data_IF_773289691695
#
_entry.id   IF_773289691695
#
_cell.length_a   1.000
_cell.length_b   1.000
_cell.length_c   1.000
_cell.angle_alpha   90.00
_cell.angle_beta   90.00
_cell.angle_gamma   90.00
#
_symmetry.space_group_name_H-M   'P 1'
#
loop_
_entity.id
_entity.type
_entity.pdbx_description
1 polymer ?
#
# COMPACT_ATOMS: atom_id res chain seq x y z
N UNK A 1 -7.71 48.71 -7.64
CA UNK A 1 -7.20 48.86 -9.56
C UNK A 1 -5.84 48.02 -9.47
N UNK A 2 -5.80 46.47 -8.84
CA UNK A 2 -4.70 45.07 -9.26
C UNK A 2 -4.70 44.74 -10.75
N UNK A 3 -4.25 45.05 -11.51
CA UNK A 3 -3.89 44.60 -12.93
C UNK A 3 -4.56 43.20 -13.16
N UNK A 4 -6.09 42.92 -13.63
CA UNK A 4 -6.14 42.03 -14.38
C UNK A 4 -4.98 41.15 -14.87
N UNK A 5 -4.30 40.20 -14.82
CA UNK A 5 -3.19 39.49 -15.63
C UNK A 5 -3.99 38.66 -16.42
N UNK A 6 -3.73 38.94 -17.43
CA UNK A 6 -4.77 38.39 -18.69
C UNK A 6 -4.23 37.14 -18.83
N UNK A 7 -4.87 36.23 -18.41
CA UNK A 7 -4.73 34.73 -18.48
C UNK A 7 -5.81 34.30 -19.81
N UNK A 8 -3.98 34.03 -20.44
CA UNK A 8 -3.94 33.95 -22.14
C UNK A 8 -5.10 32.41 -21.88
N UNK A 9 -6.22 32.45 -22.72
CA UNK A 9 -7.02 31.61 -23.02
C UNK A 9 -6.24 30.21 -23.83
N UNK A 10 -6.27 29.33 -22.94
CA UNK A 10 -5.80 28.40 -23.52
C UNK A 10 -6.44 27.85 -24.60
N UNK A 11 -5.82 27.15 -25.77
CA UNK A 11 -6.88 26.33 -26.42
C UNK A 11 -6.46 24.90 -25.74
N UNK A 12 -8.19 24.43 -26.15
CA UNK A 12 -8.07 22.84 -25.76
C UNK A 12 -7.29 21.68 -26.13
N UNK A 13 -6.59 21.77 -27.31
CA UNK A 13 -5.12 21.19 -27.37
C UNK A 13 -3.94 21.57 -26.76
N UNK A 14 -3.96 22.66 -25.90
CA UNK A 14 -2.55 23.25 -25.20
C UNK A 14 -3.19 22.58 -23.85
N UNK A 15 -4.44 22.66 -23.16
CA UNK A 15 -4.64 22.18 -22.00
C UNK A 15 -4.65 20.38 -22.08
N UNK A 16 -4.86 20.15 -23.16
CA UNK A 16 -5.01 18.42 -23.67
C UNK A 16 -3.68 18.08 -23.11
N UNK A 17 -2.43 18.71 -23.56
CA UNK A 17 -1.32 18.04 -23.54
C UNK A 17 -0.55 18.57 -22.74
N UNK A 18 -0.84 19.36 -21.59
CA UNK A 18 -0.86 19.62 -20.62
C UNK A 18 -1.07 18.44 -19.31
N UNK A 19 -2.46 18.44 -19.52
CA UNK A 19 -3.19 17.33 -18.90
C UNK A 19 -2.34 15.54 -18.94
N UNK A 20 -1.95 15.37 -20.46
CA UNK A 20 -1.55 14.42 -20.31
C UNK A 20 -0.11 13.61 -19.91
N UNK A 21 0.52 15.27 -20.03
CA UNK A 21 1.83 15.26 -18.88
C UNK A 21 1.47 14.94 -17.12
N UNK A 22 0.20 15.38 -16.78
CA UNK A 22 -0.13 14.88 -15.86
C UNK A 22 -0.16 13.59 -15.69
N UNK A 23 -1.06 13.28 -16.05
CA UNK A 23 -1.70 11.55 -16.89
C UNK A 23 0.02 10.83 -16.43
N UNK A 24 0.84 11.23 -16.93
CA UNK A 24 2.46 10.83 -17.07
C UNK A 24 2.80 10.42 -15.61
N UNK A 25 3.17 11.50 -15.52
CA UNK A 25 3.56 12.17 -14.09
C UNK A 25 2.99 11.06 -12.85
N UNK A 26 1.71 11.04 -12.78
CA UNK A 26 0.99 10.70 -11.82
C UNK A 26 0.74 9.23 -11.55
N UNK A 27 0.61 8.48 -13.08
CA UNK A 27 1.01 7.18 -12.83
C UNK A 27 1.92 6.31 -12.67
N UNK A 28 3.15 7.10 -13.36
CA UNK A 28 4.35 6.40 -12.54
C UNK A 28 4.72 6.52 -11.14
N UNK A 29 4.42 7.80 -10.63
CA UNK A 29 4.45 8.05 -9.22
C UNK A 29 3.63 7.24 -8.35
N UNK A 30 2.41 6.57 -8.59
CA UNK A 30 1.92 5.52 -8.50
C UNK A 30 2.43 4.26 -8.09
N UNK A 31 2.86 3.75 -9.41
CA UNK A 31 3.68 2.60 -10.03
C UNK A 31 5.18 2.70 -8.85
N UNK A 32 5.77 4.03 -8.49
CA UNK A 32 6.77 3.78 -7.41
C UNK A 32 6.51 3.59 -6.31
N UNK A 33 5.15 3.90 -5.95
CA UNK A 33 4.95 3.95 -4.14
C UNK A 33 4.41 2.75 -4.05
N UNK A 34 3.85 2.12 -5.10
CA UNK A 34 3.91 0.37 -4.95
C UNK A 34 5.36 -0.34 -4.80
N UNK A 35 5.86 0.10 -5.46
CA UNK A 35 6.91 -0.32 -5.67
C UNK A 35 8.29 -0.23 -3.70
N UNK A 36 8.02 0.87 -3.26
CA UNK A 36 8.45 1.34 -2.45
C UNK A 36 7.78 0.66 -1.13
N UNK A 37 6.46 0.44 -1.28
CA UNK A 37 5.23 0.21 -0.21
C UNK A 37 6.04 -1.57 0.35
N UNK A 38 6.05 -2.45 -1.09
CA UNK A 38 6.98 -3.79 -0.94
C UNK A 38 8.78 -3.87 -0.74
N UNK A 39 9.31 -2.96 -0.65
CA UNK A 39 10.44 -2.91 -0.38
C UNK A 39 11.41 -2.16 0.99
N UNK A 40 10.23 -1.62 1.42
CA UNK A 40 10.14 -0.74 2.73
C UNK A 40 8.91 -1.00 3.67
N UNK A 41 9.71 -0.66 4.93
CA UNK A 41 8.60 -0.48 6.02
C UNK A 41 8.21 1.03 6.16
N UNK A 42 6.72 1.43 6.03
CA UNK A 42 6.53 2.89 5.84
C UNK A 42 5.62 2.94 7.05
N UNK A 43 5.78 3.82 8.18
CA UNK A 43 4.69 3.62 9.65
C UNK A 43 3.63 5.02 9.26
N UNK A 44 2.58 4.49 9.85
CA UNK A 44 1.60 5.30 10.23
C UNK A 44 2.12 6.81 10.95
N UNK A 45 1.87 7.96 10.33
CA UNK A 45 2.03 8.90 11.51
C UNK A 45 0.78 9.92 11.48
N UNK A 46 0.09 9.95 12.52
CA UNK A 46 -0.96 10.70 12.90
C UNK A 46 -1.97 9.62 12.30
N UNK A 47 -3.57 10.51 12.20
CA UNK A 47 -4.14 10.07 11.63
C UNK A 47 -4.37 10.08 9.76
N UNK A 48 -3.60 8.92 9.28
CA UNK A 48 -4.13 8.11 8.64
C UNK A 48 -2.93 8.88 7.43
N UNK A 49 -1.15 9.69 8.13
CA UNK A 49 -0.31 10.23 7.36
C UNK A 49 0.70 9.13 7.23
N UNK A 50 1.58 10.13 6.42
CA UNK A 50 2.58 9.80 6.15
C UNK A 50 4.31 10.06 6.76
N UNK A 51 5.18 9.72 7.34
CA UNK A 51 6.06 10.54 7.64
C UNK A 51 6.95 11.45 7.27
N UNK A 52 7.49 12.43 7.45
CA UNK A 52 8.04 13.35 6.73
C UNK A 52 9.65 12.10 5.91
N UNK A 53 10.39 11.69 6.63
CA UNK A 53 11.09 10.77 5.89
C UNK A 53 10.68 10.43 4.59
N UNK A 54 9.60 9.36 4.88
CA UNK A 54 9.32 8.59 3.46
C UNK A 54 8.62 9.66 2.24
N UNK A 55 7.81 10.92 3.12
CA UNK A 55 8.02 11.94 1.93
C UNK A 55 8.63 12.63 1.07
N UNK A 56 9.80 12.50 1.54
CA UNK A 56 11.14 13.55 1.23
C UNK A 56 11.84 12.34 0.19
N UNK A 57 11.24 11.19 0.49
CA UNK A 57 11.97 10.01 -0.03
C UNK A 57 11.68 10.11 -1.49
N UNK A 58 10.11 9.33 -1.39
CA UNK A 58 9.34 9.35 -2.34
C UNK A 58 9.45 10.76 -3.71
N UNK A 59 9.44 12.59 -2.72
CA UNK A 59 10.01 13.21 -3.42
C UNK A 59 11.10 13.40 -4.23
N UNK A 60 12.16 12.68 -3.77
CA UNK A 60 13.55 13.38 -4.35
C UNK A 60 13.28 11.90 -5.49
N UNK A 61 12.74 11.09 -5.71
CA UNK A 61 12.86 9.53 -6.25
C UNK A 61 12.28 9.85 -7.23
N UNK A 62 11.01 10.80 -7.56
CA UNK A 62 10.32 11.14 -8.63
C UNK A 62 10.29 12.54 -8.83
N UNK A 63 11.63 13.50 -8.40
CA UNK A 63 12.12 14.52 -8.54
C UNK A 63 10.68 15.30 -8.69
N UNK A 64 10.05 15.26 -7.53
CA UNK A 64 9.25 16.44 -7.61
C UNK A 64 8.89 17.22 -6.14
N UNK A 65 7.73 17.98 -5.47
CA UNK A 65 8.05 17.96 -4.62
C UNK A 65 7.17 17.79 -3.28
N UNK A 66 7.53 17.56 -1.61
CA UNK A 66 7.11 16.89 -1.27
C UNK A 66 5.51 17.14 -1.22
N UNK A 67 4.82 18.47 -1.43
CA UNK A 67 3.36 18.13 -1.54
C UNK A 67 2.75 17.15 -2.49
N UNK A 68 3.81 17.38 -4.01
CA UNK A 68 3.31 16.47 -4.65
C UNK A 68 3.28 14.49 -4.57
N UNK A 69 4.14 14.48 -3.57
CA UNK A 69 4.56 13.08 -2.94
C UNK A 69 3.80 12.69 -2.10
N UNK A 70 3.29 13.75 -1.16
CA UNK A 70 2.10 13.51 -0.13
C UNK A 70 0.49 13.31 -0.88
N UNK A 71 0.16 14.60 -2.11
CA UNK A 71 -0.66 14.17 -2.72
C UNK A 71 -1.00 12.54 -3.50
N UNK A 72 0.46 12.02 -3.99
CA UNK A 72 0.46 10.58 -4.17
C UNK A 72 0.12 9.67 -3.47
N UNK A 73 0.55 9.61 -1.68
CA UNK A 73 0.37 8.73 -0.99
C UNK A 73 -1.52 8.60 -0.61
N UNK A 74 -2.19 10.39 -1.01
CA UNK A 74 -3.37 10.29 -1.10
C UNK A 74 -4.21 9.93 -1.80
N UNK A 75 -3.80 9.92 -3.05
CA UNK A 75 -4.15 9.55 -3.75
C UNK A 75 -4.20 7.84 -3.98
N UNK A 76 -3.74 7.16 -3.78
CA UNK A 76 -2.75 5.95 -3.48
C UNK A 76 -3.86 5.22 -3.10
N UNK A 77 -4.16 5.75 -1.43
CA UNK A 77 -5.41 5.52 -0.71
C UNK A 77 -6.86 5.39 -1.19
N UNK A 78 -6.99 6.63 -2.05
CA UNK A 78 -8.29 6.78 -2.20
C UNK A 78 -8.83 5.47 -3.86
N UNK A 79 -7.57 5.38 -4.53
CA UNK A 79 -7.78 4.62 -5.25
C UNK A 79 -7.32 3.05 -4.83
N UNK A 80 -7.40 2.50 -3.29
CA UNK A 80 -7.52 1.22 -3.18
C UNK A 80 -6.23 0.60 -3.72
N UNK A 81 -4.96 1.25 -4.22
CA UNK A 81 -3.75 0.91 -4.17
C UNK A 81 -3.04 0.80 -3.11
N UNK A 82 -2.88 1.98 -2.15
CA UNK A 82 -2.17 1.60 -0.28
C UNK A 82 -2.99 1.78 0.50
N UNK A 83 -2.85 1.03 1.29
CA UNK A 83 -4.24 1.05 2.75
C UNK A 83 -2.70 1.15 3.72
N UNK A 84 -3.46 1.52 5.14
CA UNK A 84 -2.95 1.46 6.73
C UNK A 84 -3.78 0.47 7.24
N UNK A 85 -2.78 -0.63 7.80
CA UNK A 85 -3.00 -1.63 8.61
C UNK A 85 -1.99 -1.43 9.36
N UNK A 86 -2.42 -2.13 11.38
CA UNK A 86 -1.56 -2.32 12.10
C UNK A 86 -1.08 -1.01 12.48
N UNK A 87 -1.41 0.73 12.23
CA UNK A 87 -0.30 1.28 11.90
C UNK A 87 1.13 1.45 11.13
N UNK A 88 1.00 0.77 9.79
CA UNK A 88 1.94 0.70 8.41
C UNK A 88 1.06 1.00 7.60
N UNK A 89 1.75 1.67 6.40
CA UNK A 89 1.13 1.56 5.05
C UNK A 89 1.80 0.43 4.50
N UNK A 90 0.76 -0.46 3.47
CA UNK A 90 0.92 -1.95 2.68
C UNK A 90 0.26 -1.56 1.68
N UNK A 91 0.58 -2.66 0.71
CA UNK A 91 -0.41 -2.46 -0.70
C UNK A 91 -1.58 -2.82 -0.52
N UNK A 92 -2.54 -1.59 -1.09
CA UNK A 92 -3.67 -2.00 -1.24
C UNK A 92 -4.45 -3.08 -2.12
N UNK A 93 -5.50 -3.75 -1.89
CA UNK A 93 -6.58 -4.94 -3.15
C UNK A 93 -6.22 -4.30 -4.21
N UNK A 94 -5.95 -2.91 -4.72
CA UNK A 94 -5.59 -2.48 -6.35
C UNK A 94 -4.02 -2.72 -6.72
N UNK A 95 -3.36 -2.87 -6.11
CA UNK A 95 -2.09 -2.97 -6.63
C UNK A 95 -1.29 -3.74 -7.15
N UNK A 96 -1.67 -4.93 -7.33
CA UNK A 96 -1.51 -5.77 -8.02
C UNK A 96 -2.15 -5.74 -9.24
N UNK A 97 -3.28 -5.48 -9.66
CA UNK A 97 -3.89 -5.42 -10.61
C UNK A 97 -3.03 -3.89 -11.24
N UNK A 98 -2.99 -3.10 -10.91
CA UNK A 98 -2.32 -2.19 -11.12
C UNK A 98 -0.85 -2.13 -12.15
N UNK A 99 -0.06 -2.86 -11.49
CA UNK A 99 1.05 -3.46 -12.12
C UNK A 99 0.74 -3.97 -13.58
N UNK A 100 -0.70 -4.39 -13.92
CA UNK A 100 -0.66 -5.81 -14.72
C UNK A 100 -1.19 -4.61 -15.88
N UNK A 101 -2.17 -3.40 -15.60
CA UNK A 101 -3.01 -3.15 -16.09
C UNK A 101 -2.18 -2.04 -17.61
N UNK A 102 -3.03 -1.61 -18.37
CA UNK A 102 -2.58 -0.78 -19.18
C UNK A 102 -2.80 0.63 -18.98
N UNK A 103 -1.81 1.51 -19.42
CA UNK A 103 -2.24 3.11 -19.29
C UNK A 103 -3.48 3.51 -19.19
N UNK A 104 -4.73 2.66 -20.30
CA UNK A 104 -6.22 3.14 -20.09
C UNK A 104 -6.56 2.86 -19.20
N UNK A 105 -6.45 1.30 -18.53
CA UNK A 105 -7.00 0.82 -17.54
C UNK A 105 -6.58 1.55 -16.43
N UNK A 106 -5.19 1.73 -16.30
CA UNK A 106 -4.91 2.79 -14.60
C UNK A 106 -5.80 3.77 -14.78
N UNK A 107 -5.47 4.89 -15.85
CA UNK A 107 -6.35 5.65 -16.10
C UNK A 107 -8.06 6.12 -15.78
N UNK A 108 -8.44 4.92 -16.59
CA UNK A 108 -9.97 4.53 -16.10
C UNK A 108 -10.45 4.24 -14.79
N UNK A 109 -9.28 3.71 -14.15
CA UNK A 109 -9.40 3.29 -12.36
C UNK A 109 -9.48 4.71 -11.53
N UNK A 110 -8.32 5.76 -11.77
CA UNK A 110 -8.36 6.98 -11.39
C UNK A 110 -9.12 7.87 -11.69
N UNK A 111 -9.95 7.95 -12.90
CA UNK A 111 -11.22 8.05 -13.54
C UNK A 111 -12.51 7.95 -12.50
N UNK A 112 -12.55 6.61 -12.48
CA UNK A 112 -13.45 5.94 -11.96
C UNK A 112 -13.76 6.65 -10.26
N UNK A 113 -12.57 6.44 -9.65
CA UNK A 113 -12.32 6.60 -8.18
C UNK A 113 -12.37 8.33 -7.78
N UNK A 114 -12.66 9.50 -8.66
CA UNK A 114 -12.32 10.64 -9.06
C UNK A 114 -13.46 10.94 -9.01
N UNK A 115 -14.96 9.99 -9.92
CA UNK A 115 -16.19 9.82 -10.23
C UNK A 115 -17.56 9.74 -8.97
N UNK A 116 -16.50 8.93 -8.13
CA UNK A 116 -17.11 8.22 -6.71
C UNK A 116 -17.02 9.27 -5.73
N UNK A 117 -15.53 10.26 -5.44
CA UNK A 117 -15.68 10.94 -4.65
C UNK A 117 -16.61 12.40 -5.03
N UNK A 118 -17.27 12.53 -6.16
CA UNK A 118 -18.07 13.37 -6.42
C UNK A 118 -19.46 13.21 -5.79
N UNK A 119 -19.90 11.85 -6.03
CA UNK A 119 -21.16 11.31 -5.87
C UNK A 119 -22.08 11.57 -7.28
N UNK A 120 -23.02 10.97 -8.17
CA UNK A 120 -23.33 10.87 -8.80
C UNK A 120 -24.67 12.22 -9.52
N UNK A 121 -25.33 13.01 -8.84
CA UNK A 121 -25.75 14.02 -8.98
C UNK A 121 -25.18 15.07 -9.42
N UNK A 122 -23.73 15.42 -8.63
CA UNK A 122 -22.63 16.56 -8.79
C UNK A 122 -21.98 16.28 -9.85
N UNK A 123 -21.86 14.65 -10.06
CA UNK A 123 -20.80 14.50 -11.60
C UNK A 123 -21.43 15.06 -12.76
N UNK A 124 -23.26 14.47 -12.76
CA UNK A 124 -24.07 14.96 -14.10
C UNK A 124 -23.90 16.73 -14.30
N UNK A 125 -24.39 16.90 -13.40
CA UNK A 125 -23.94 18.62 -13.59
C UNK A 125 -22.52 18.88 -13.86
N UNK A 126 -21.27 18.30 -13.44
CA UNK A 126 -19.77 18.80 -13.26
C UNK A 126 -19.56 18.36 -14.70
N UNK A 127 -19.84 17.31 -15.54
CA UNK A 127 -19.45 16.51 -16.39
C UNK A 127 -20.35 17.05 -17.98
N UNK A 128 -21.29 18.06 -17.40
CA UNK A 128 -21.66 18.92 -18.71
C UNK A 128 -20.84 20.00 -19.19
N UNK A 129 -19.94 20.65 -18.64
CA UNK A 129 -18.60 21.25 -19.09
C UNK A 129 -18.15 21.11 -20.20
N UNK A 130 -17.58 21.83 -20.83
CA UNK A 130 -17.27 22.05 -22.75
C UNK A 130 -15.36 21.69 -22.63
N UNK A 131 -14.95 21.28 -23.55
CA UNK A 131 -13.59 21.67 -23.62
C UNK A 131 -12.94 22.99 -23.52
N UNK A 132 -12.06 23.29 -22.39
CA UNK A 132 -11.44 24.87 -22.07
C UNK A 132 -12.00 25.95 -21.47
N UNK A 133 -13.54 25.34 -21.07
CA UNK A 133 -13.74 26.04 -20.02
C UNK A 133 -13.29 25.95 -18.79
N UNK A 134 -13.45 27.12 -18.05
CA UNK A 134 -13.57 26.94 -16.47
C UNK A 134 -13.82 25.90 -15.58
N UNK A 135 -13.39 25.03 -14.85
CA UNK A 135 -13.79 23.80 -13.82
C UNK A 135 -14.12 24.86 -12.86
N UNK A 136 -13.03 26.04 -12.30
CA UNK A 136 -13.44 26.72 -10.91
C UNK A 136 -14.63 26.92 -10.81
N UNK A 137 -15.21 27.64 -12.22
CA UNK A 137 -16.04 28.39 -11.92
C UNK A 137 -17.55 27.16 -12.55
N UNK A 138 -17.72 26.09 -13.02
CA UNK A 138 -18.13 25.29 -13.19
C UNK A 138 -18.67 24.91 -11.84
N UNK A 139 -17.78 24.69 -10.97
CA UNK A 139 -17.68 23.40 -9.83
C UNK A 139 -18.12 24.56 -8.56
N UNK A 140 -18.22 26.56 -8.88
CA UNK A 140 -18.73 27.36 -7.96
C UNK A 140 -20.48 27.28 -8.26
N UNK A 141 -20.56 26.76 -9.43
CA UNK A 141 -22.34 26.51 -9.90
C UNK A 141 -22.77 25.65 -9.54
N UNK A 142 -22.58 23.99 -9.22
CA UNK A 142 -22.56 22.99 -9.14
C UNK A 142 -22.93 22.92 -7.65
N UNK A 143 -21.99 23.92 -6.90
CA UNK A 143 -22.30 24.39 -5.15
C UNK A 143 -22.25 25.93 -4.50
N UNK A 144 -23.36 26.43 -5.31
CA UNK A 144 -23.52 27.40 -4.89
C UNK A 144 -23.60 28.18 -3.36
N UNK A 145 -23.98 27.04 -2.31
CA UNK A 145 -24.25 27.29 -0.82
C UNK A 145 -22.96 26.17 -0.31
N UNK A 146 -21.81 26.18 -0.64
CA UNK A 146 -20.88 25.28 -0.09
C UNK A 146 -20.64 26.42 0.86
N UNK A 147 -20.67 25.53 1.93
CA UNK A 147 -20.08 25.98 3.61
C UNK A 147 -18.12 26.10 3.40
N UNK A 148 -17.83 25.69 4.69
CA UNK A 148 -16.15 25.70 4.51
C UNK A 148 -16.04 24.58 4.46
N UNK A 149 -16.55 23.48 5.30
CA UNK A 149 -16.74 22.18 4.84
C UNK A 149 -16.42 21.84 3.49
N UNK A 150 -17.76 21.46 2.89
CA UNK A 150 -17.93 21.71 1.43
C UNK A 150 -16.56 22.14 0.77
N UNK A 151 -16.51 23.55 1.02
CA UNK A 151 -15.43 24.10 0.14
C UNK A 151 -13.86 23.47 0.18
N UNK A 152 -13.74 23.00 1.29
CA UNK A 152 -12.12 22.01 1.39
C UNK A 152 -12.68 20.71 0.33
N UNK A 153 -13.71 20.24 0.21
CA UNK A 153 -13.98 19.08 -0.50
C UNK A 153 -13.88 19.40 -1.58
N UNK A 154 -14.63 20.53 -2.00
CA UNK A 154 -14.50 20.61 -3.63
C UNK A 154 -12.92 21.24 -3.73
N UNK A 155 -12.41 22.19 -3.56
CA UNK A 155 -10.79 21.97 -3.17
C UNK A 155 -9.71 20.74 -3.75
N UNK A 156 -10.21 19.68 -2.78
CA UNK A 156 -9.90 18.16 -3.06
C UNK A 156 -10.02 17.48 -4.13
N UNK A 157 -11.13 17.91 -4.68
CA UNK A 157 -11.80 17.17 -5.74
C UNK A 157 -10.87 17.84 -7.92
N UNK A 158 -11.00 18.96 -6.68
CA UNK A 158 -9.77 19.89 -8.06
C UNK A 158 -8.45 19.73 -7.80
N UNK A 159 -7.57 19.33 -6.50
CA UNK A 159 -6.78 18.81 -6.78
C UNK A 159 -6.20 17.40 -7.26
N UNK A 160 -6.99 16.71 -7.38
CA UNK A 160 -7.23 14.62 -7.52
C UNK A 160 -7.47 15.69 -9.20
N UNK A 161 -8.54 16.05 -9.57
CA UNK A 161 -9.11 16.64 -10.58
C UNK A 161 -7.39 17.27 -11.84
N UNK A 162 -6.72 17.67 -10.83
CA UNK A 162 -5.76 18.32 -12.04
C UNK A 162 -4.66 17.30 -12.05
N UNK A 163 -4.38 16.20 -10.94
CA UNK A 163 -3.50 15.60 -10.58
C UNK A 163 -3.77 14.19 -11.30
N UNK A 164 -4.96 13.49 -11.93
CA UNK A 164 -5.19 12.79 -12.83
C UNK A 164 -5.36 12.92 -13.90
N UNK A 165 -5.11 14.41 -14.71
CA UNK A 165 -5.59 15.08 -15.68
C UNK A 165 -6.92 15.00 -16.25
N UNK A 166 -7.62 15.50 -15.27
CA UNK A 166 -8.45 16.21 -15.92
C UNK A 166 -8.85 17.47 -16.86
N UNK A 167 -8.37 18.36 -15.60
CA UNK A 167 -8.38 19.53 -16.19
C UNK A 167 -6.69 20.18 -15.83
N UNK A 168 -6.38 21.25 -16.73
CA UNK A 168 -4.81 21.60 -16.72
C UNK A 168 -5.33 23.17 -16.84
N UNK A 169 -4.27 24.39 -15.93
CA UNK A 169 -4.52 25.64 -15.68
C UNK A 169 -6.41 25.81 -15.49
N UNK A 170 -6.80 25.31 -14.43
CA UNK A 170 -8.06 25.49 -14.17
C UNK A 170 -9.52 24.95 -15.13
N UNK A 171 -8.61 24.57 -16.37
CA UNK A 171 -9.78 24.41 -17.39
C UNK A 171 -10.11 23.05 -17.58
N UNK A 172 -11.19 22.58 -18.34
CA UNK A 172 -11.25 21.18 -18.78
C UNK A 172 -10.44 20.42 -19.68
N UNK A 173 -10.12 19.31 -19.78
CA UNK A 173 -9.81 18.97 -21.04
C UNK A 173 -10.59 18.39 -22.08
N UNK A 174 -10.64 17.83 -23.37
CA UNK A 174 -11.67 17.51 -24.27
C UNK A 174 -11.98 15.72 -23.73
N UNK A 175 -11.32 15.43 -22.21
CA UNK A 175 -12.27 13.89 -22.25
C UNK A 175 -12.68 13.95 -20.84
N UNK A 176 -12.92 15.31 -20.54
CA UNK A 176 -14.12 15.28 -19.12
C UNK A 176 -14.92 15.26 -19.05
N UNK A 177 -15.87 15.60 -19.77
CA UNK A 177 -17.35 15.63 -20.48
C UNK A 177 -17.76 14.36 -20.80
N UNK A 178 -16.80 13.49 -21.69
CA UNK A 178 -16.79 12.17 -22.18
C UNK A 178 -16.76 11.19 -20.97
N UNK A 179 -16.78 11.23 -19.45
CA UNK A 179 -17.07 10.60 -18.79
C UNK A 179 -18.57 10.26 -18.17
N UNK A 180 -19.09 11.32 -18.61
CA UNK A 180 -20.76 11.00 -18.71
C UNK A 180 -21.50 10.07 -19.83
N UNK A 181 -20.59 10.36 -20.93
CA UNK A 181 -21.60 8.90 -21.76
C UNK A 181 -20.44 7.87 -22.64
N UNK A 182 -19.04 7.81 -21.86
CA UNK A 182 -18.31 6.50 -22.27
C UNK A 182 -16.97 6.95 -21.65
N UNK A 183 -16.45 6.20 -20.62
CA UNK A 183 -15.55 5.83 -19.81
C UNK A 183 -14.50 5.51 -20.65
N UNK A 184 -14.52 4.44 -21.85
CA UNK A 184 -13.94 4.12 -22.54
C UNK A 184 -13.64 5.44 -23.90
N UNK A 185 -13.96 6.19 -24.02
CA UNK A 185 -13.61 6.93 -25.12
C UNK A 185 -12.92 8.22 -24.40
N UNK A 186 -13.13 8.15 -23.63
CA UNK A 186 -12.48 9.64 -22.38
C UNK A 186 -11.51 8.84 -22.26
N UNK A 187 -11.02 7.67 -22.22
CA UNK A 187 -10.06 6.97 -21.68
C UNK A 187 -8.79 6.83 -22.99
N UNK A 188 -9.56 6.64 -23.86
CA UNK A 188 -8.96 6.45 -24.84
C UNK A 188 -8.25 8.33 -25.44
N UNK A 189 -9.13 8.94 -25.40
CA UNK A 189 -8.20 10.23 -25.78
C UNK A 189 -7.31 10.71 -24.66
N UNK A 190 -7.58 10.76 -23.00
CA UNK A 190 -6.79 10.83 -21.96
C UNK A 190 -5.38 10.33 -22.22
N UNK A 191 -5.14 9.01 -23.03
CA UNK A 191 -3.76 8.59 -22.96
C UNK A 191 -3.78 8.37 -24.25
N UNK A 192 -3.92 8.96 -25.37
CA UNK A 192 -3.57 9.07 -26.90
C UNK A 192 -2.34 10.46 -26.78
N UNK A 193 -1.99 11.20 -26.07
CA UNK A 193 -1.12 12.50 -25.61
C UNK A 193 0.00 11.78 -24.62
N UNK A 194 0.09 10.68 -24.25
CA UNK A 194 1.17 9.80 -23.40
C UNK A 194 2.25 9.59 -24.28
N UNK A 195 3.97 9.76 -23.97
CA UNK A 195 5.20 8.94 -24.59
C UNK A 195 4.74 7.63 -24.94
N UNK A 196 4.94 7.44 -25.91
CA UNK A 196 5.04 5.97 -26.03
C UNK A 196 6.24 5.19 -26.17
N UNK A 197 5.88 4.05 -25.54
CA UNK A 197 6.58 3.26 -24.73
C UNK A 197 7.46 2.64 -26.06
N UNK A 198 8.87 2.61 -25.31
CA UNK A 198 9.70 1.98 -26.17
C UNK A 198 10.85 0.75 -25.35
N UNK A 199 11.14 -0.27 -26.36
CA UNK A 199 11.56 -1.51 -25.62
C UNK A 199 13.38 -1.40 -26.11
N UNK A 200 13.88 0.10 -25.19
CA UNK A 200 15.02 0.40 -25.68
C UNK A 200 15.93 0.86 -24.43
N UNK A 201 17.11 0.43 -24.46
CA UNK A 201 18.03 1.11 -23.34
C UNK A 201 19.25 1.24 -23.77
N UNK A 202 20.19 2.77 -23.26
CA UNK A 202 21.38 2.86 -23.91
C UNK A 202 22.37 2.35 -22.54
N UNK A 203 22.97 1.39 -22.65
CA UNK A 203 23.72 0.92 -21.60
C UNK A 203 24.96 1.45 -22.11
N UNK A 204 25.35 2.24 -20.62
CA UNK A 204 27.17 2.97 -20.99
C UNK A 204 27.88 2.16 -19.51
N UNK A 205 29.43 2.80 -20.16
CA UNK A 205 30.38 2.16 -19.49
C UNK A 205 30.29 2.25 -17.92
N UNK A 206 29.85 3.10 -17.81
CA UNK A 206 29.91 3.47 -16.19
C UNK A 206 28.72 2.76 -15.20
N UNK A 207 28.41 1.48 -16.34
CA UNK A 207 27.00 0.88 -15.73
C UNK A 207 25.97 1.84 -15.26
N UNK A 208 25.93 2.53 -16.18
CA UNK A 208 24.20 3.80 -16.13
C UNK A 208 23.18 2.81 -17.33
N UNK A 209 22.45 3.14 -17.17
CA UNK A 209 21.38 2.41 -18.35
C UNK A 209 20.34 3.49 -18.38
N UNK A 210 20.32 4.23 -19.77
CA UNK A 210 19.19 4.64 -19.68
C UNK A 210 17.86 4.65 -20.67
N UNK A 211 16.97 4.62 -20.59
CA UNK A 211 15.68 4.55 -21.16
C UNK A 211 15.32 5.91 -21.95
N UNK A 212 15.26 6.26 -23.03
CA UNK A 212 15.17 7.80 -23.57
C UNK A 212 13.81 7.93 -24.05
N UNK A 213 12.74 6.47 -23.70
CA UNK A 213 11.43 6.89 -23.59
C UNK A 213 11.12 5.82 -22.60
N UNK A 214 9.68 6.05 -21.68
CA UNK A 214 9.20 5.05 -20.85
C UNK A 214 9.56 3.74 -21.36
N UNK A 215 9.73 2.49 -20.86
CA UNK A 215 9.55 1.49 -21.05
C UNK A 215 8.14 0.56 -20.45
N UNK A 216 7.71 -0.03 -21.37
CA UNK A 216 6.72 -1.11 -21.19
C UNK A 216 6.42 -1.90 -19.58
N UNK A 217 5.77 -1.68 -18.82
CA UNK A 217 5.66 -1.89 -17.53
C UNK A 217 6.39 -3.34 -17.03
N UNK A 218 6.26 -4.20 -18.29
CA UNK A 218 6.68 -5.87 -17.75
C UNK A 218 8.20 -5.56 -17.83
N UNK A 219 8.32 -4.77 -18.72
CA UNK A 219 10.14 -4.84 -18.82
C UNK A 219 10.62 -3.87 -18.01
N UNK A 220 10.08 -2.54 -17.24
CA UNK A 220 10.58 -1.85 -16.39
C UNK A 220 10.34 -2.99 -15.20
N UNK A 221 9.91 -3.54 -14.72
CA UNK A 221 9.88 -4.71 -13.23
C UNK A 221 10.82 -5.69 -13.78
N UNK A 222 10.64 -6.13 -15.12
CA UNK A 222 11.58 -7.22 -15.64
C UNK A 222 13.26 -6.57 -15.10
N UNK A 223 13.70 -4.90 -15.65
CA UNK A 223 14.77 -4.41 -15.27
C UNK A 223 15.32 -4.49 -14.19
N UNK A 224 14.50 -3.75 -13.32
CA UNK A 224 14.13 -3.66 -11.79
C UNK A 224 14.85 -4.65 -11.09
N UNK A 225 14.34 -6.18 -11.39
CA UNK A 225 14.49 -6.75 -10.73
C UNK A 225 16.34 -7.50 -10.58
N UNK A 226 16.87 -6.57 -11.49
CA UNK A 226 18.71 -6.67 -11.24
C UNK A 226 19.03 -5.15 -11.82
N UNK A 227 18.38 -4.19 -11.49
CA UNK A 227 19.54 -3.00 -11.56
C UNK A 227 18.77 -1.59 -10.66
N UNK A 228 19.35 -1.02 -9.85
CA UNK A 228 19.08 -0.10 -9.26
C UNK A 228 18.36 1.43 -10.33
N UNK A 229 17.17 1.77 -9.21
CA UNK A 229 16.30 2.49 -10.31
C UNK A 229 16.91 4.11 -9.78
N UNK A 230 18.07 4.97 -10.37
CA UNK A 230 18.34 6.07 -10.20
C UNK A 230 17.16 7.74 -10.81
N UNK A 231 16.74 7.20 -11.23
CA UNK A 231 15.63 8.51 -11.95
C UNK A 231 14.37 7.98 -12.68
N UNK A 232 13.90 8.17 -12.40
CA UNK A 232 12.00 8.10 -13.19
C UNK A 232 11.44 9.31 -14.04
N UNK A 233 11.06 8.95 -15.13
CA UNK A 233 10.30 9.83 -15.57
C UNK A 233 9.92 9.89 -17.32
N UNK A 234 9.80 10.79 -18.03
CA UNK A 234 9.81 10.31 -19.71
C UNK A 234 10.96 9.28 -20.03
N UNK A 235 12.42 9.66 -19.96
CA UNK A 235 13.65 9.15 -19.89
C UNK A 235 13.94 9.04 -18.37
N UNK A 236 14.43 7.50 -18.16
CA UNK A 236 14.23 7.14 -16.73
C UNK A 236 15.76 6.48 -16.76
N UNK A 237 16.29 6.50 -15.87
CA UNK A 237 18.34 6.11 -15.57
C UNK A 237 17.97 4.88 -14.56
N UNK A 238 18.65 3.86 -15.10
CA UNK A 238 19.07 2.37 -13.47
C UNK A 238 20.24 2.58 -13.78
N UNK A 239 21.22 2.20 -12.46
CA UNK A 239 22.16 1.76 -12.50
C UNK A 239 22.30 0.04 -12.47
N UNK A 240 23.70 0.01 -12.80
CA UNK A 240 24.16 -2.01 -12.61
C UNK A 240 25.06 -1.63 -11.44
N UNK A 241 24.90 -2.81 -10.79
CA UNK A 241 25.94 -2.86 -9.54
C UNK A 241 25.89 -4.63 -8.86
N UNK A 242 26.46 -4.79 -8.56
CA UNK A 242 26.81 -6.41 -7.91
C UNK A 242 26.15 -6.38 -6.92
N UNK A 243 25.17 -5.56 -6.23
CA UNK A 243 24.04 -5.54 -5.27
C UNK A 243 22.91 -6.09 -6.41
N UNK A 244 22.58 -5.17 -7.28
CA UNK A 244 21.51 -5.11 -7.98
C UNK A 244 21.38 -6.52 -8.90
N UNK A 245 22.69 -6.81 -9.27
CA UNK A 245 22.69 -8.17 -10.34
C UNK A 245 22.45 -9.72 -9.29
N UNK A 246 23.44 -9.55 -8.21
CA UNK A 246 22.54 -10.38 -7.40
C UNK A 246 21.43 -10.33 -6.70
N UNK A 247 20.81 -9.67 -6.46
CA UNK A 247 19.05 -9.43 -5.92
C UNK A 247 18.63 -10.36 -7.67
N UNK A 248 18.81 -9.66 -8.36
CA UNK A 248 18.57 -10.51 -9.77
C UNK A 248 18.62 -12.14 -9.61
N UNK A 249 19.95 -12.54 -9.44
CA UNK A 249 20.42 -14.06 -8.97
C UNK A 249 18.74 -14.67 -7.60
N UNK A 250 18.86 -13.69 -6.85
CA UNK A 250 18.09 -14.02 -5.18
C UNK A 250 16.43 -14.61 -6.13
N UNK A 251 16.02 -13.43 -6.86
CA UNK A 251 14.72 -14.00 -7.46
C UNK A 251 14.44 -15.15 -8.45
N UNK A 252 15.63 -15.57 -9.30
CA UNK A 252 15.52 -17.38 -9.30
C UNK A 252 15.92 -16.47 -10.82
N UNK A 253 16.72 -15.35 -11.90
CA UNK A 253 17.49 -14.76 -12.86
C UNK A 253 18.54 -15.57 -13.19
N UNK A 254 18.82 -16.32 -13.99
CA UNK A 254 19.93 -16.62 -14.45
C UNK A 254 21.10 -15.31 -15.28
N UNK A 255 22.11 -15.43 -14.95
CA UNK A 255 22.92 -14.41 -15.42
C UNK A 255 22.73 -14.32 -16.89
N UNK A 256 22.68 -15.43 -17.89
CA UNK A 256 22.36 -15.60 -19.27
C UNK A 256 21.10 -14.41 -19.50
N UNK A 257 19.95 -14.95 -18.74
CA UNK A 257 18.50 -14.05 -19.03
C UNK A 257 18.75 -12.35 -18.73
N UNK A 258 19.86 -12.39 -18.23
CA UNK A 258 19.92 -10.68 -17.57
C UNK A 258 20.54 -10.38 -18.65
N UNK A 259 21.55 -11.04 -19.30
CA UNK A 259 22.72 -10.73 -20.62
C UNK A 259 21.66 -10.51 -21.61
N UNK A 260 21.32 -11.36 -22.03
CA UNK A 260 19.95 -11.78 -23.12
C UNK A 260 19.17 -10.03 -23.13
N UNK A 261 18.67 -10.12 -22.27
CA UNK A 261 17.44 -8.96 -21.52
C UNK A 261 18.42 -8.11 -22.04
N UNK A 262 19.60 -7.23 -21.68
CA UNK A 262 20.64 -6.16 -21.63
C UNK A 262 21.02 -5.99 -22.82
N UNK A 263 21.32 -7.51 -24.04
CA UNK A 263 21.55 -7.40 -25.23
C UNK A 263 20.77 -6.74 -26.55
N UNK A 264 19.33 -7.50 -25.71
CA UNK A 264 17.92 -7.11 -26.71
C UNK A 264 17.53 -5.42 -26.48
N UNK A 265 17.97 -5.20 -25.46
CA UNK A 265 17.26 -3.77 -24.77
C UNK A 265 18.34 -2.47 -25.30
N UNK A 266 19.27 -3.20 -25.70
CA UNK A 266 20.84 -2.13 -26.41
C UNK A 266 20.37 -2.41 -27.60
N UNK A 267 20.07 -3.43 -28.57
CA UNK A 267 20.27 -3.20 -29.77
C UNK A 267 21.89 -3.35 -30.26
N UNK A 268 23.07 -3.23 -29.42
CA UNK A 268 24.29 -3.34 -29.76
C UNK A 268 24.75 -3.98 -28.24
N UNK A 269 26.47 -4.54 -28.76
CA UNK A 269 26.78 -5.06 -27.69
C UNK A 269 27.07 -4.08 -26.62
N UNK A 270 27.33 -5.23 -25.40
CA UNK A 270 26.94 -4.37 -24.09
C UNK A 270 28.91 -4.24 -24.00
N UNK A 271 28.86 -2.62 -22.81
CA UNK A 271 30.10 -2.30 -22.79
C UNK A 271 30.97 -3.09 -21.82
N UNK A 272 32.24 -3.58 -22.11
CA UNK A 272 33.27 -4.46 -20.82
C UNK A 272 33.65 -4.42 -19.63
N UNK A 273 32.61 -3.56 -19.21
CA UNK A 273 32.37 -3.32 -17.97
C UNK A 273 31.04 -3.56 -17.46
N UNK A 274 30.50 -3.98 -18.21
CA UNK A 274 29.20 -4.53 -18.18
C UNK A 274 29.30 -6.27 -17.86
N UNK A 275 29.74 -6.53 -18.77
CA UNK A 275 30.57 -7.90 -19.18
C UNK A 275 30.70 -8.29 -18.11
N UNK A 276 32.16 -7.49 -17.79
CA UNK A 276 32.79 -8.26 -16.26
C UNK A 276 31.74 -7.83 -14.99
N UNK A 277 31.19 -7.02 -14.27
CA UNK A 277 30.08 -7.32 -13.85
C UNK A 277 29.43 -8.12 -13.49
N UNK A 278 29.11 -8.88 -14.70
CA UNK A 278 27.72 -10.08 -14.58
C UNK A 278 28.33 -10.98 -14.70
N UNK A 279 29.74 -11.76 -15.06
CA UNK A 279 30.82 -12.63 -14.70
C UNK A 279 30.71 -12.66 -13.18
N UNK A 280 31.36 -11.80 -12.81
CA UNK A 280 31.96 -11.00 -11.03
C UNK A 280 30.70 -11.57 -10.48
N UNK A 281 29.63 -11.09 -10.67
CA UNK A 281 28.37 -11.11 -9.89
C UNK A 281 27.50 -12.68 -9.69
N UNK A 282 27.71 -13.42 -10.96
CA UNK A 282 27.96 -14.95 -11.14
C UNK A 282 28.80 -15.69 -9.89
N UNK A 283 30.28 -15.34 -10.11
CA UNK A 283 30.76 -15.97 -9.53
C UNK A 283 31.01 -15.62 -8.46
N UNK A 284 30.71 -14.71 -7.37
CA UNK A 284 30.38 -14.15 -6.27
C UNK A 284 29.38 -14.48 -5.51
N UNK A 285 27.93 -14.98 -6.04
CA UNK A 285 26.81 -15.22 -5.88
C UNK A 285 27.11 -16.15 -4.84
N UNK A 286 26.00 -15.94 -3.81
CA UNK A 286 25.64 -16.63 -2.73
C UNK A 286 26.90 -16.96 -1.86
N UNK A 287 27.98 -16.23 -2.23
CA UNK A 287 29.45 -16.14 -1.02
C UNK A 287 29.32 -15.81 0.36
N UNK A 288 28.44 -14.91 0.46
CA UNK A 288 28.04 -14.16 1.84
C UNK A 288 26.28 -14.59 2.25
N UNK A 289 26.22 -15.79 2.88
CA UNK A 289 24.90 -16.09 3.31
C UNK A 289 24.45 -15.58 4.92
N UNK A 290 23.16 -15.62 5.04
CA UNK A 290 22.64 -15.23 6.08
C UNK A 290 21.76 -15.70 6.65
N UNK A 291 21.64 -16.80 6.90
CA UNK A 291 21.39 -17.93 8.45
C UNK A 291 20.18 -17.67 9.34
N UNK A 292 18.63 -17.56 9.10
CA UNK A 292 17.82 -17.35 10.81
C UNK A 292 18.22 -18.72 11.20
N UNK A 293 18.04 -18.24 12.90
CA UNK A 293 18.47 -19.50 13.97
C UNK A 293 16.99 -19.87 13.80
N UNK A 294 16.84 -21.11 14.47
CA UNK A 294 15.79 -21.92 14.94
C UNK A 294 14.67 -20.96 15.59
N UNK A 295 15.59 -19.98 16.61
CA UNK A 295 14.20 -19.11 17.32
C UNK A 295 13.62 -17.69 16.56
N UNK A 296 14.27 -17.79 15.32
CA UNK A 296 13.43 -16.19 14.72
C UNK A 296 14.76 -15.60 15.02
N UNK A 297 14.62 -14.92 16.36
CA UNK A 297 15.27 -13.77 16.63
C UNK A 297 16.73 -13.49 17.06
N UNK A 298 17.30 -14.39 16.09
CA UNK A 298 18.88 -14.15 15.79
C UNK A 298 19.34 -14.55 14.61
N UNK A 299 20.61 -14.24 14.04
CA UNK A 299 20.75 -14.74 12.43
C UNK A 299 22.33 -14.97 12.28
N UNK A 300 22.81 -15.85 11.69
CA UNK A 300 24.41 -16.15 11.53
C UNK A 300 24.95 -15.93 9.89
N UNK A 301 25.68 -15.30 9.84
CA UNK A 301 26.38 -14.59 8.57
C UNK A 301 27.56 -15.50 8.32
N UNK A 302 27.50 -16.76 7.03
CA UNK A 302 28.25 -17.65 7.13
C UNK A 302 29.01 -16.93 5.72
N UNK A 303 30.36 -17.43 5.40
CA UNK A 303 31.17 -17.06 4.30
C UNK A 303 32.53 -18.18 3.96
N UNK A 304 32.70 -18.88 3.02
CA UNK A 304 33.94 -19.39 2.24
C UNK A 304 35.19 -18.09 2.67
N UNK A 305 34.90 -17.12 2.58
CA UNK A 305 36.30 -15.67 2.84
C UNK A 305 36.07 -15.53 4.26
N UNK A 306 37.35 -15.38 4.97
CA UNK A 306 37.42 -15.21 6.52
C UNK A 306 38.17 -14.04 5.92
N UNK A 307 38.23 -13.03 4.96
CA UNK A 307 39.33 -11.63 5.13
C UNK A 307 37.74 -11.39 4.73
N UNK A 308 36.37 -11.44 4.34
CA UNK A 308 35.40 -10.67 4.27
C UNK A 308 34.84 -10.58 5.21
N UNK A 309 34.58 -11.48 6.35
CA UNK A 309 34.30 -11.80 7.45
C UNK A 309 34.61 -10.62 8.47
N UNK A 310 35.81 -10.97 8.59
CA UNK A 310 36.58 -9.97 9.01
C UNK A 310 36.64 -8.76 8.89
N UNK A 311 36.29 -8.44 7.52
CA UNK A 311 36.21 -7.04 7.27
C UNK A 311 35.08 -6.28 7.14
N UNK A 312 33.78 -7.23 7.08
CA UNK A 312 31.92 -7.01 8.07
C UNK A 312 32.26 -6.65 9.39
N UNK A 313 33.15 -7.53 10.38
CA UNK A 313 32.70 -7.11 11.54
C UNK A 313 33.52 -5.94 12.07
N UNK A 314 34.33 -5.39 11.39
CA UNK A 314 35.38 -4.25 11.38
C UNK A 314 34.65 -2.94 10.89
N UNK A 315 33.88 -3.24 10.43
CA UNK A 315 32.68 -1.85 9.50
C UNK A 315 31.45 -1.03 10.44
N UNK A 316 32.09 0.01 10.78
CA UNK A 316 31.46 0.91 11.53
C UNK A 316 30.18 0.96 11.13
N UNK A 317 29.79 1.46 9.84
CA UNK A 317 27.97 0.94 9.85
C UNK A 317 27.15 -0.15 10.21
N UNK A 318 28.19 -1.53 10.85
CA UNK A 318 27.66 -2.63 11.29
C UNK A 318 27.64 -2.84 12.33
N UNK A 319 27.89 -1.97 13.25
CA UNK A 319 28.50 -1.90 14.82
C UNK A 319 27.33 -2.33 15.09
N UNK A 320 25.84 -0.90 15.30
CA UNK A 320 24.56 -1.44 15.61
C UNK A 320 24.26 -3.01 15.90
N UNK A 321 24.16 -3.50 14.65
CA UNK A 321 24.19 -4.75 14.95
C UNK A 321 24.75 -6.10 15.58
N UNK A 322 26.11 -5.70 16.51
CA UNK A 322 26.44 -6.48 17.30
C UNK A 322 27.15 -7.88 17.01
N UNK A 323 27.75 -7.52 15.97
CA UNK A 323 28.25 -8.93 15.23
C UNK A 323 29.72 -9.85 15.75
N UNK A 324 29.70 -10.60 16.02
CA UNK A 324 30.50 -11.25 16.77
C UNK A 324 31.01 -13.18 16.12
N UNK A 325 32.13 -12.81 16.23
CA UNK A 325 32.52 -14.70 15.55
C UNK A 325 32.30 -15.65 16.60
N UNK A 326 31.84 -16.33 15.75
CA UNK A 326 31.72 -18.01 16.70
C UNK A 326 32.93 -19.16 16.51
N UNK A 327 32.75 -19.96 17.83
CA UNK A 327 34.08 -20.55 17.40
C UNK A 327 34.25 -21.14 15.84
N UNK A 328 33.74 -21.34 14.88
CA UNK A 328 33.35 -21.71 13.69
C UNK A 328 34.65 -21.23 12.93
N UNK A 329 34.01 -19.46 12.77
CA UNK A 329 34.72 -18.29 12.36
C UNK A 329 33.62 -17.84 11.82
N UNK A 330 32.58 -17.94 11.69
CA UNK A 330 31.15 -17.35 11.84
C UNK A 330 31.04 -15.99 12.07
N UNK A 331 29.93 -15.23 11.33
CA UNK A 331 29.21 -13.82 12.34
C UNK A 331 28.12 -14.44 13.11
N UNK A 332 27.62 -14.03 14.31
CA UNK A 332 26.76 -14.04 14.81
C UNK A 332 26.00 -12.86 15.15
N UNK A 333 24.65 -12.41 14.81
CA UNK A 333 23.94 -11.58 15.36
C UNK A 333 22.66 -11.70 16.41
N UNK A 334 22.23 -10.64 17.47
CA UNK A 334 21.22 -10.83 18.08
C UNK A 334 20.22 -10.06 17.23
N UNK A 335 20.16 -9.89 16.17
CA UNK A 335 18.96 -9.58 14.80
C UNK A 335 18.78 -10.38 14.18
N UNK A 336 17.21 -9.96 13.40
CA UNK A 336 16.93 -11.54 12.74
C UNK A 336 17.18 -11.20 11.24
N UNK A 337 17.55 -12.28 10.82
CA UNK A 337 18.20 -12.42 9.42
C UNK A 337 17.82 -11.20 8.39
N UNK A 338 16.43 -10.76 8.26
CA UNK A 338 15.76 -10.18 7.24
C UNK A 338 16.59 -8.64 7.65
N UNK A 339 16.97 -8.04 9.05
CA UNK A 339 17.42 -6.82 9.07
C UNK A 339 18.84 -7.01 8.75
N UNK A 340 19.26 -8.16 9.67
CA UNK A 340 20.79 -8.03 9.10
C UNK A 340 21.55 -7.92 7.95
N UNK A 341 20.56 -9.06 6.77
CA UNK A 341 20.47 -8.81 5.43
C UNK A 341 20.64 -7.60 4.77
N UNK A 342 19.48 -6.42 4.95
CA UNK A 342 19.40 -5.48 4.70
C UNK A 342 20.25 -4.08 5.17
N UNK A 343 21.25 -4.68 6.18
CA UNK A 343 22.11 -4.16 6.58
C UNK A 343 23.58 -4.25 6.52
N UNK A 344 23.34 -5.54 6.02
CA UNK A 344 25.05 -5.38 4.83
C UNK A 344 24.96 -5.33 3.78
N UNK A 345 23.76 -5.14 2.49
CA UNK A 345 23.40 -4.48 1.81
C UNK A 345 23.34 -3.20 1.62
N UNK A 346 23.19 -2.24 2.46
CA UNK A 346 23.27 -1.10 2.87
C UNK A 346 24.54 -0.76 3.06
N UNK A 347 25.69 -1.65 4.10
CA UNK A 347 27.41 -1.55 3.66
C UNK A 347 27.37 -1.74 2.64
N UNK A 348 26.94 -1.94 1.18
CA UNK A 348 27.65 -2.47 0.38
C UNK A 348 28.19 -3.83 0.37
N UNK A 349 27.80 -4.80 0.74
CA UNK A 349 27.93 -6.38 1.04
C UNK A 349 27.22 -7.29 0.29
N UNK A 350 26.99 -8.30 -0.81
CA UNK A 350 26.61 -8.89 -1.49
C UNK A 350 26.17 -10.28 -0.66
N UNK A 351 25.19 -9.92 0.40
CA UNK A 351 24.92 -11.27 1.09
C UNK A 351 23.69 -11.32 0.31
N UNK A 352 23.58 -13.04 0.46
CA UNK A 352 21.93 -13.66 0.05
C UNK A 352 21.63 -13.84 1.58
N UNK A 353 20.18 -14.17 1.84
CA UNK A 353 19.37 -14.64 3.19
C UNK A 353 18.99 -16.55 2.28
N UNK A 354 19.22 -17.19 2.99
CA UNK A 354 19.17 -18.71 3.05
C UNK A 354 18.33 -19.24 4.00
N UNK A 355 17.48 -20.41 3.65
CA UNK A 355 16.59 -21.51 4.66
C UNK A 355 17.75 -22.22 5.37
N UNK A 356 17.01 -23.08 6.04
CA UNK A 356 18.05 -24.08 6.83
C UNK A 356 18.63 -25.17 5.52
N UNK A 357 18.28 -25.96 4.80
CA UNK A 357 18.92 -26.31 4.11
C UNK A 357 19.65 -25.34 3.09
N UNK A 358 19.96 -24.18 3.14
CA UNK A 358 21.11 -23.41 1.99
C UNK A 358 20.39 -23.22 1.02
N UNK A 359 19.23 -23.20 0.79
CA UNK A 359 18.53 -22.41 -0.52
C UNK A 359 18.35 -20.91 -0.12
N UNK A 360 18.54 -20.51 -1.67
CA UNK A 360 18.18 -19.03 -2.05
C UNK A 360 16.64 -18.45 -1.44
N UNK A 361 16.53 -17.75 0.08
CA UNK A 361 15.50 -16.81 -0.16
C UNK A 361 15.21 -15.55 -0.91
N UNK A 362 14.04 -15.73 -1.67
CA UNK A 362 13.70 -14.87 -2.45
C UNK A 362 13.23 -13.59 -1.63
N UNK A 363 14.08 -12.49 -2.19
CA UNK A 363 13.68 -10.70 -1.04
C UNK A 363 12.43 -10.54 -1.37
N UNK A 364 11.75 -10.78 -3.10
CA UNK A 364 10.22 -10.39 -3.38
C UNK A 364 9.20 -10.93 -2.57
N UNK A 365 7.92 -10.27 -1.90
CA UNK A 365 7.45 -11.70 -1.09
C UNK A 365 6.08 -11.25 -1.55
N UNK A 366 5.92 -10.84 -3.12
CA UNK A 366 4.73 -11.02 -4.05
C UNK A 366 4.69 -12.38 -4.66
N UNK A 367 5.60 -12.93 -5.04
CA UNK A 367 5.76 -14.57 -6.29
C UNK A 367 5.24 -15.19 -5.03
N UNK A 368 5.22 -15.05 -3.92
CA UNK A 368 5.22 -16.26 -3.06
C UNK A 368 3.53 -16.02 -2.30
N UNK A 369 2.85 -14.74 -2.20
CA UNK A 369 1.20 -14.65 -2.17
C UNK A 369 0.22 -15.85 -2.96
N UNK A 370 0.85 -16.19 -4.40
CA UNK A 370 0.10 -16.54 -5.43
C UNK A 370 -0.94 -18.18 -4.93
N UNK A 371 -1.02 -18.26 -3.74
CA UNK A 371 -1.80 -19.33 -3.03
C UNK A 371 -2.46 -18.67 -1.88
N UNK A 372 -2.64 -17.49 -1.11
CA UNK A 372 -3.70 -16.77 -0.59
C UNK A 372 -4.70 -17.00 -1.34
N UNK A 373 -5.47 -18.11 -1.87
CA UNK A 373 -7.40 -18.54 -2.31
C UNK A 373 -7.14 -16.61 -2.15
N UNK A 374 -8.51 -16.93 -3.18
CA UNK A 374 -9.41 -15.86 -3.18
C UNK A 374 -10.82 -16.51 -2.78
N UNK A 375 -10.56 -16.47 -1.51
CA UNK A 375 -11.63 -16.65 0.00
C UNK A 375 -11.86 -15.07 -0.50
N UNK A 376 -13.07 -14.46 -1.53
CA UNK A 376 -13.67 -13.63 -1.75
C UNK A 376 -14.68 -13.96 -0.25
N UNK A 377 -14.75 -13.24 0.94
CA UNK A 377 -15.33 -12.74 2.17
C UNK A 377 -16.58 -11.98 1.33
N UNK A 378 -17.44 -12.62 0.91
CA UNK A 378 -18.63 -11.99 0.18
C UNK A 378 -19.77 -12.09 1.61
N UNK A 379 -19.76 -10.29 1.47
CA UNK A 379 -20.84 -9.41 2.80
C UNK A 379 -21.91 -10.87 2.99
N UNK A 380 -22.11 -11.11 1.56
CA UNK A 380 -23.48 -12.30 1.38
C UNK A 380 -23.43 -13.50 2.27
N UNK A 381 -21.97 -14.32 2.22
CA UNK A 381 -21.96 -15.61 3.04
C UNK A 381 -21.77 -15.04 4.14
N UNK A 382 -21.26 -13.86 5.17
CA UNK A 382 -21.62 -13.70 6.08
C UNK A 382 -22.78 -13.42 7.10
N UNK A 383 -23.79 -12.32 5.67
CA UNK A 383 -24.87 -12.48 6.05
C UNK A 383 -25.56 -13.95 6.54
N UNK A 384 -25.38 -15.05 5.30
CA UNK A 384 -26.12 -16.08 5.61
C UNK A 384 -25.78 -16.92 7.03
N UNK A 385 -24.46 -16.60 7.18
CA UNK A 385 -23.88 -17.20 8.27
C UNK A 385 -24.44 -16.63 9.73
N UNK A 386 -25.09 -15.28 9.49
CA UNK A 386 -25.25 -14.35 10.74
C UNK A 386 -26.51 -14.76 10.51
N UNK A 387 -27.47 -15.44 9.62
CA UNK A 387 -28.98 -15.49 9.81
C UNK A 387 -29.12 -17.10 9.94
N UNK A 388 -28.37 -17.66 9.82
CA UNK A 388 -28.28 -18.95 10.22
C UNK A 388 -28.03 -19.30 11.94
N UNK A 389 -26.87 -18.70 12.68
CA UNK A 389 -26.67 -18.11 14.13
C UNK A 389 -27.94 -17.90 14.72
N UNK A 390 -28.87 -17.01 13.96
CA UNK A 390 -30.15 -16.22 14.56
C UNK A 390 -31.49 -17.18 14.59
N UNK A 391 -31.47 -18.05 13.24
CA UNK A 391 -32.57 -19.22 13.48
C UNK A 391 -32.17 -20.09 14.31
N UNK A 392 -30.89 -20.30 15.07
CA UNK A 392 -30.53 -21.63 15.44
C UNK A 392 -30.62 -21.16 17.11
N UNK A 393 -31.99 -20.60 17.61
CA UNK A 393 -31.82 -20.23 19.34
C UNK A 393 -31.31 -20.55 20.20
N UNK A 394 -30.67 -20.40 20.53
CA UNK A 394 -29.38 -20.03 21.67
C UNK A 394 -29.70 -21.34 22.83
N UNK A 395 -29.31 -22.59 22.74
CA UNK A 395 -29.76 -23.15 23.96
C UNK A 395 -28.23 -23.50 24.49
N UNK A 396 -27.36 -22.30 24.65
CA UNK A 396 -26.85 -22.54 25.71
C UNK A 396 -25.91 -21.28 25.43
N UNK A 397 -26.08 -20.07 26.39
CA UNK A 397 -25.42 -18.73 26.37
C UNK A 397 -23.87 -18.65 26.71
N UNK A 398 -22.77 -18.46 25.82
CA UNK A 398 -21.35 -18.21 26.35
C UNK A 398 -21.54 -17.23 27.41
N UNK A 399 -20.82 -17.48 28.69
CA UNK A 399 -20.82 -16.74 30.40
C UNK A 399 -20.30 -15.34 29.51
N UNK A 400 -19.63 -15.23 28.54
CA UNK A 400 -19.33 -13.64 27.45
C UNK A 400 -20.41 -13.22 26.60
N UNK A 401 -21.31 -13.69 26.69
CA UNK A 401 -22.39 -12.44 25.55
C UNK A 401 -23.46 -12.25 27.09
N UNK A 402 -23.66 -13.35 28.08
CA UNK A 402 -24.28 -12.50 29.10
C UNK A 402 -23.94 -11.65 29.90
N UNK A 403 -22.58 -11.64 30.34
CA UNK A 403 -21.96 -10.17 30.65
C UNK A 403 -21.87 -9.23 30.21
N UNK A 404 -22.21 -9.23 28.72
CA UNK A 404 -22.25 -8.14 27.46
C UNK A 404 -23.74 -7.40 27.76
N UNK A 405 -24.64 -8.47 27.75
CA UNK A 405 -26.01 -7.93 27.76
C UNK A 405 -26.20 -7.27 29.33
N UNK A 406 -25.70 -7.68 30.50
CA UNK A 406 -26.02 -6.78 31.61
C UNK A 406 -24.70 -5.83 31.32
N UNK A 407 -24.33 -5.80 31.13
CA UNK A 407 -23.32 -4.35 30.77
C UNK A 407 -23.86 -3.52 29.86
N UNK A 408 -24.57 -3.67 28.93
CA UNK A 408 -25.40 -2.42 28.02
C UNK A 408 -26.50 -2.27 29.00
N UNK A 409 -27.20 -3.22 29.69
CA UNK A 409 -28.34 -2.95 30.52
C UNK A 409 -27.92 -1.55 31.67
N UNK A 410 -26.64 -1.97 32.52
CA UNK A 410 -26.01 -0.85 33.56
C UNK A 410 -25.73 0.57 32.41
N UNK A 411 -25.06 0.32 31.39
CA UNK A 411 -24.72 1.86 30.64
C UNK A 411 -25.75 2.23 30.55
N UNK A 412 -27.02 1.70 29.75
CA UNK A 412 -28.23 2.48 29.48
C UNK A 412 -29.30 2.35 30.34
N UNK A 413 -29.19 2.06 32.06
CA UNK A 413 -30.50 1.97 33.13
C UNK A 413 -31.14 1.24 32.17
N UNK A 414 -31.31 0.20 31.33
CA UNK A 414 -32.35 -0.54 31.01
C UNK A 414 -32.85 -1.68 31.76
N UNK A 415 -34.22 -1.89 32.62
CA UNK A 415 -34.98 -2.71 32.84
C UNK A 415 -34.47 -4.30 31.88
N UNK A 416 -34.60 -5.40 32.98
CA UNK A 416 -34.37 -6.38 32.31
C UNK A 416 -35.22 -7.28 33.27
N UNK A 417 -35.56 -8.76 32.36
CA UNK A 417 -35.71 -9.89 33.35
C UNK A 417 -34.75 -10.71 33.08
N UNK A 418 -34.75 -11.56 34.61
CA UNK A 418 -33.80 -12.33 34.70
C UNK A 418 -34.43 -13.60 35.25
N UNK A 419 -33.80 -14.46 34.83
CA UNK A 419 -34.44 -16.40 35.52
C UNK A 419 -33.64 -16.78 36.27
N UNK A 420 -33.93 -17.22 37.36
CA UNK A 420 -32.77 -17.83 38.27
C UNK A 420 -33.36 -19.27 38.43
N UNK A 421 -32.27 -20.22 38.49
CA UNK A 421 -32.28 -21.24 38.82
C UNK A 421 -32.10 -22.10 40.09
N UNK A 422 -33.44 -21.79 41.36
CA UNK A 422 -32.90 -22.15 42.71
C UNK A 422 -32.56 -23.36 43.07
N UNK A 423 -32.07 -23.29 44.29
CA UNK A 423 -31.40 -25.12 44.51
C UNK A 423 -32.38 -25.56 44.46
N UNK A 424 -33.24 -25.91 44.48
CA UNK A 424 -34.63 -26.46 44.52
C UNK A 424 -34.87 -27.19 43.07
N UNK A 425 -34.43 -26.19 42.21
CA UNK A 425 -34.47 -26.67 40.64
C UNK A 425 -35.74 -25.61 40.32
N UNK A 426 -36.30 -25.00 40.89
CA UNK A 426 -37.60 -24.43 40.07
C UNK A 426 -36.81 -23.10 39.71
N UNK A 427 -37.27 -22.72 38.86
CA UNK A 427 -37.25 -21.41 38.21
C UNK A 427 -37.85 -19.84 38.65
N UNK A 428 -37.45 -18.98 38.85
CA UNK A 428 -37.82 -17.71 39.50
C UNK A 428 -37.42 -16.41 38.83
N UNK A 429 -38.26 -15.88 38.53
CA UNK A 429 -38.17 -14.55 37.36
C UNK A 429 -37.95 -13.28 38.02
N UNK A 430 -37.37 -12.38 37.92
CA UNK A 430 -37.35 -11.03 37.98
C UNK A 430 -36.81 -10.01 37.43
N UNK A 431 -37.92 -9.33 37.36
CA UNK A 431 -37.80 -7.67 36.64
C UNK A 431 -36.70 -6.40 37.78
N UNK A 432 -35.65 -6.36 37.15
CA UNK A 432 -34.44 -5.89 38.00
C UNK A 432 -34.09 -4.77 36.92
N UNK A 433 -33.67 -3.50 37.78
CA UNK A 433 -32.75 -2.23 37.03
C UNK A 433 -31.62 -3.02 37.35
N UNK A 434 -30.37 -2.98 36.92
CA UNK A 434 -28.56 -3.48 36.79
C UNK A 434 -28.31 -2.36 37.43
N UNK A 435 -27.43 -2.20 38.33
CA UNK A 435 -26.61 -1.10 38.86
C UNK A 435 -25.26 -1.69 38.69
N UNK A 436 -24.79 -2.50 39.32
CA UNK A 436 -23.28 -3.35 39.04
C UNK A 436 -22.80 -4.74 39.24
N UNK A 437 -22.11 -5.26 38.05
CA UNK A 437 -21.75 -6.48 38.26
C UNK A 437 -20.13 -6.48 38.52
N UNK A 438 -20.04 -7.51 39.59
CA UNK A 438 -18.46 -7.74 39.94
C UNK A 438 -18.71 -9.33 40.90
N UNK A 439 -17.28 -9.78 40.58
CA UNK A 439 -16.96 -11.40 40.95
C UNK A 439 -18.29 -12.37 41.21
N UNK A 440 -18.89 -12.67 39.44
CA UNK A 440 -19.84 -13.31 39.00
C UNK A 440 -21.23 -12.84 39.85
N UNK A 441 -21.33 -11.94 40.36
CA UNK A 441 -22.63 -11.35 41.11
C UNK A 441 -23.22 -10.10 40.47
N UNK A 442 -24.31 -10.00 40.22
CA UNK A 442 -25.29 -9.03 39.59
C UNK A 442 -25.96 -8.21 40.66
N UNK A 443 -25.51 -6.77 41.33
CA UNK A 443 -26.27 -5.88 41.89
C UNK A 443 -27.80 -5.58 41.68
N UNK A 444 -29.01 -5.90 41.40
CA UNK A 444 -29.88 -4.67 40.77
C UNK A 444 -31.06 -4.44 41.37
N UNK A 445 -31.70 -3.60 41.41
CA UNK A 445 -32.55 -2.89 42.04
C UNK A 445 -34.12 -3.42 41.58
N UNK A 446 -34.93 -4.39 42.10
CA UNK A 446 -36.20 -4.90 42.14
C UNK A 446 -37.21 -3.94 42.24
N UNK A 447 -37.85 -3.87 41.23
CA UNK A 447 -38.59 -2.59 41.42
C UNK A 447 -40.45 -3.18 41.39
N UNK A 448 -40.22 -4.94 41.80
CA UNK A 448 -41.59 -5.04 42.40
C UNK A 448 -41.50 -5.38 44.20
N UNK A 449 -40.60 -5.19 44.50
CA UNK A 449 -39.89 -5.55 45.91
C UNK A 449 -40.05 -3.97 46.24
N UNK A 450 -39.48 -3.64 45.91
CA UNK A 450 -38.70 -1.87 45.99
C UNK A 450 -37.23 -2.13 46.88
N UNK A 451 -36.74 -2.88 47.04
CA UNK A 451 -35.27 -3.64 47.40
C UNK A 451 -34.19 -3.38 46.57
N UNK A 452 -32.71 -3.42 47.21
CA UNK A 452 -31.51 -3.88 46.45
C UNK A 452 -31.69 -5.47 46.39
N UNK A 453 -31.46 -6.22 44.94
CA UNK A 453 -30.85 -7.94 45.38
C UNK A 453 -29.66 -8.05 44.79
N UNK A 454 -28.59 -8.69 45.37
CA UNK A 454 -27.66 -9.45 44.90
C UNK A 454 -27.70 -10.69 44.13
N UNK A 455 -27.76 -10.83 42.55
CA UNK A 455 -27.94 -12.34 42.45
C UNK A 455 -27.25 -12.63 41.54
N UNK A 456 -26.73 -14.18 42.15
CA UNK A 456 -25.56 -14.94 41.34
C UNK A 456 -25.66 -15.22 40.07
N UNK A 457 -24.43 -15.04 39.16
CA UNK A 457 -24.80 -14.93 37.46
C UNK A 457 -24.62 -16.10 37.27
N UNK A 458 -24.16 -17.31 38.29
CA UNK A 458 -23.72 -19.23 37.68
C UNK A 458 -25.40 -19.24 38.25
N UNK A 459 -26.23 -18.63 38.18
CA UNK A 459 -27.65 -19.48 38.80
C UNK A 459 -28.65 -18.59 37.55
N UNK A 460 -27.80 -18.02 36.58
CA UNK A 460 -28.92 -17.61 35.52
C UNK A 460 -29.23 -18.63 34.38
N UNK A 461 -30.54 -18.78 34.04
CA UNK A 461 -31.14 -19.68 33.05
C UNK A 461 -31.30 -18.48 31.49
N UNK A 462 -31.91 -17.53 31.88
CA UNK A 462 -31.70 -16.37 30.94
C UNK A 462 -31.99 -15.08 31.15
N UNK A 463 -31.56 -14.42 29.94
CA UNK A 463 -31.98 -12.81 30.49
C UNK A 463 -32.41 -12.26 29.03
N UNK A 464 -33.26 -10.98 29.05
CA UNK A 464 -33.54 -10.33 28.22
C UNK A 464 -33.72 -9.01 28.91
N UNK A 465 -33.58 -7.97 28.02
CA UNK A 465 -33.59 -6.31 28.31
C UNK A 465 -34.60 -6.30 27.79
N UNK A 466 -35.36 -5.43 28.03
CA UNK A 466 -37.09 -4.76 28.17
C UNK A 466 -36.72 -2.65 27.27
#
# INVERSE_FOLDING_TARGET
MVSDNERRELSAAEIDRDASLAIFDVIQALTELIFELEQRYIREVGKRGVGLPDVKRLAAHLSKSNEYAKQVFELAQFANLAEIEGSRWQLGQRAENWISWSDRERWSHLAETWLSLLGDEAARELLAILPAESFERRLAEVYPFADSTATNRIKKVAEIANLIGLIANSQATSWLGLLSTSLQTASERAIAGLPSAAERVIIQADLTLIAPSPLPTELEISLRRFADTEQIGMASSYRLSALSVSHGLETGLAIDEIRSLLLRLSAKELPQPVDYLLKEAESRFARLKVYATKSGAHSQIVSTDKILLAEIHNDQRLKPFALHFDEAGSLHSRFEAELVYFALREANFVAVRVDENGEVLSPQKLSSKNKVSEQRQSVVEDITRMREADTQGTSDPDDDDLLRQIQLAIKYKAKMVIVLKTSNGEQVEYLVEPVGVANGRLRAKDRKADLERTLPLSSVVSISIQ
#
